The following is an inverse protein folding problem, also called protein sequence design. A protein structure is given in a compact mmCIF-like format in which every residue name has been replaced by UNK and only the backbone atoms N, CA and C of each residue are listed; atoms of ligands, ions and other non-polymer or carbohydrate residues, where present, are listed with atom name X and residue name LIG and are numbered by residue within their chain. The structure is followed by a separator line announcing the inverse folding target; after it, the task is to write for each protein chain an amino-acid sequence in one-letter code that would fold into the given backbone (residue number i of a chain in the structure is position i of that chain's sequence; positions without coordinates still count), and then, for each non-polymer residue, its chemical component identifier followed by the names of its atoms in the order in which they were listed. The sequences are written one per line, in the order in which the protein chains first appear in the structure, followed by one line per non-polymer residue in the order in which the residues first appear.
data_IF_770632363315
#
_entry.id   IF_770632363315
#
_cell.length_a   1.000
_cell.length_b   1.000
_cell.length_c   1.000
_cell.angle_alpha   90.00
_cell.angle_beta   90.00
_cell.angle_gamma   90.00
#
_symmetry.space_group_name_H-M   'P 1'
#
loop_
_entity.id
_entity.type
_entity.pdbx_description
1 polymer ?
#
# COMPACT_ATOMS: atom_id res chain seq x y z
N UNK A 1 -25.60 2.06 37.10
CA UNK A 1 -24.80 2.78 37.06
C UNK A 1 -23.88 3.05 35.24
N UNK A 2 -24.56 3.32 34.08
CA UNK A 2 -23.72 2.92 32.73
C UNK A 2 -22.66 3.97 32.70
N UNK A 3 -21.48 3.81 32.47
CA UNK A 3 -20.43 4.31 32.36
C UNK A 3 -20.80 4.82 31.08
N UNK A 4 -20.78 6.49 31.25
CA UNK A 4 -20.75 7.22 29.90
C UNK A 4 -19.50 7.05 29.25
N UNK A 5 -19.14 6.27 28.09
CA UNK A 5 -18.14 6.25 26.98
C UNK A 5 -17.89 7.36 26.50
N UNK A 6 -16.81 8.02 27.03
CA UNK A 6 -16.59 9.66 26.66
C UNK A 6 -16.21 9.06 24.89
N UNK A 7 -16.80 9.85 24.11
CA UNK A 7 -16.82 9.45 22.80
C UNK A 7 -16.37 10.97 22.23
N UNK A 8 -14.74 11.27 23.31
CA UNK A 8 -13.69 12.31 22.42
C UNK A 8 -12.68 11.33 22.07
N UNK A 9 -13.08 10.65 21.28
CA UNK A 9 -11.94 10.55 19.95
C UNK A 9 -11.77 11.68 19.17
N UNK A 10 -11.11 12.79 18.90
CA UNK A 10 -11.21 13.64 17.70
C UNK A 10 -10.69 12.75 16.49
N UNK A 11 -11.71 12.22 15.59
CA UNK A 11 -11.90 11.95 14.34
C UNK A 11 -11.02 12.61 13.22
N UNK A 12 -9.73 12.76 13.46
CA UNK A 12 -9.07 13.24 12.63
C UNK A 12 -9.21 11.86 11.56
N UNK A 13 -9.62 12.86 10.23
CA UNK A 13 -10.04 12.38 8.83
C UNK A 13 -10.34 10.85 8.90
N UNK A 14 -11.57 11.06 9.17
CA UNK A 14 -12.47 9.66 9.05
C UNK A 14 -12.42 8.44 7.54
N UNK A 15 -11.37 8.37 7.37
CA UNK A 15 -11.00 6.78 6.29
C UNK A 15 -9.96 6.16 7.68
N UNK A 16 -10.40 5.15 7.80
CA UNK A 16 -9.92 3.64 7.53
C UNK A 16 -9.43 3.49 6.91
N UNK A 17 -8.32 3.78 6.41
CA UNK A 17 -7.28 3.48 5.48
C UNK A 17 -6.94 2.03 5.39
N UNK A 18 -8.13 1.24 5.49
CA UNK A 18 -7.61 -0.32 5.22
C UNK A 18 -7.14 -1.09 4.11
N UNK A 19 -5.83 -0.75 4.17
CA UNK A 19 -4.61 -1.06 2.90
C UNK A 19 -5.33 -2.43 2.45
N UNK A 20 -5.29 -2.45 1.27
CA UNK A 20 -5.83 -3.97 0.58
C UNK A 20 -4.98 -4.29 -0.14
N UNK A 21 -4.54 -5.58 0.19
CA UNK A 21 -3.90 -6.61 -0.36
C UNK A 21 -4.20 -6.44 -2.11
N UNK A 22 -3.39 -6.45 -2.97
CA UNK A 22 -3.47 -6.81 -4.20
C UNK A 22 -2.01 -7.72 -4.86
N UNK A 23 -2.70 -7.98 -5.90
CA UNK A 23 -1.76 -8.39 -6.97
C UNK A 23 -0.68 -7.48 -8.28
N UNK A 24 -0.73 -7.52 -9.30
CA UNK A 24 -0.27 -6.99 -10.09
C UNK A 24 -0.71 -6.70 -10.97
N UNK A 25 -1.68 -7.82 -11.48
CA UNK A 25 -2.93 -7.44 -12.28
C UNK A 25 -4.04 -6.42 -12.02
N UNK A 26 -4.17 -6.21 -10.73
CA UNK A 26 -5.62 -5.16 -10.24
C UNK A 26 -4.61 -4.04 -10.01
N UNK A 27 -3.37 -3.55 -10.44
CA UNK A 27 -3.33 -2.58 -9.84
C UNK A 27 -3.56 -1.29 -10.97
N UNK A 28 -4.50 -1.38 -11.99
CA UNK A 28 -5.00 -0.54 -12.68
C UNK A 28 -6.42 -0.07 -11.57
N UNK A 29 -6.85 -1.05 -11.12
CA UNK A 29 -8.56 -0.97 -10.14
C UNK A 29 -8.37 0.12 -8.75
N UNK A 30 -6.71 -0.32 -8.65
CA UNK A 30 -6.72 0.33 -7.48
C UNK A 30 -5.62 1.40 -7.39
N UNK A 31 -5.87 2.74 -8.62
CA UNK A 31 -5.50 3.88 -8.47
C UNK A 31 -5.79 4.55 -7.00
N UNK A 32 -4.90 5.31 -6.92
CA UNK A 32 -4.90 6.19 -5.61
C UNK A 32 -5.36 5.84 -4.60
N UNK A 33 -5.34 4.32 -4.27
CA UNK A 33 -5.91 3.41 -2.76
C UNK A 33 -4.56 3.23 -2.36
N UNK A 34 -4.50 3.53 -1.07
CA UNK A 34 -4.09 2.70 -0.18
C UNK A 34 -3.68 1.00 -0.27
N UNK A 35 -2.90 0.59 -0.77
CA UNK A 35 -2.38 -1.18 -1.19
C UNK A 35 -1.36 -1.32 -0.35
N UNK A 36 -1.20 -2.79 -0.60
CA UNK A 36 0.11 -4.16 -0.29
C UNK A 36 -0.03 -4.14 -1.35
N UNK A 37 1.18 -4.19 -1.82
CA UNK A 37 1.42 -5.76 -2.89
C UNK A 37 2.75 -6.89 -2.53
N UNK A 38 2.49 -7.60 -2.93
CA UNK A 38 4.01 -8.92 -2.42
C UNK A 38 4.48 -9.68 -3.32
N UNK A 39 5.43 -9.34 -3.76
CA UNK A 39 6.23 -9.92 -4.65
C UNK A 39 8.07 -10.43 -4.49
N UNK A 40 8.30 -11.11 -5.59
CA UNK A 40 10.11 -11.11 -5.58
C UNK A 40 10.72 -9.63 -6.04
N UNK A 41 11.98 -9.21 -5.43
CA UNK A 41 12.73 -8.36 -5.98
C UNK A 41 13.49 -9.12 -7.05
N UNK A 42 13.40 -8.65 -8.11
CA UNK A 42 14.11 -8.62 -9.72
C UNK A 42 15.24 -8.05 -9.42
N UNK A 43 15.41 -6.62 -9.55
CA UNK A 43 16.74 -5.80 -9.76
C UNK A 43 15.84 -4.43 -8.93
N UNK A 44 17.16 -3.81 -8.83
CA UNK A 44 17.24 -2.11 -7.97
C UNK A 44 17.55 -1.26 -9.58
N UNK A 45 16.82 -0.36 -9.76
CA UNK A 45 17.34 1.14 -10.52
C UNK A 45 17.23 2.04 -9.90
N UNK A 46 17.53 3.11 -10.79
CA UNK A 46 17.60 4.52 -10.72
C UNK A 46 17.98 4.86 -9.51
N UNK A 47 19.45 4.55 -8.98
CA UNK A 47 20.58 5.19 -7.71
C UNK A 47 19.53 4.30 -6.43
N UNK A 48 19.25 3.35 -6.28
CA UNK A 48 18.13 2.57 -5.36
C UNK A 48 16.79 3.50 -5.49
N UNK A 49 16.40 4.22 -6.01
CA UNK A 49 14.78 5.36 -5.90
C UNK A 49 13.56 4.78 -6.33
N UNK A 50 14.19 2.81 -7.33
CA UNK A 50 12.88 2.33 -8.23
C UNK A 50 13.49 1.00 -7.79
N UNK A 51 12.63 -0.09 -7.11
CA UNK A 51 12.75 -1.36 -7.03
C UNK A 51 11.69 -2.34 -7.93
N UNK A 52 12.46 -3.20 -8.97
CA UNK A 52 11.34 -3.91 -10.19
C UNK A 52 10.79 -4.66 -8.95
N UNK A 53 9.79 -5.72 -9.23
CA UNK A 53 8.95 -6.15 -7.98
C UNK A 53 8.35 -7.48 -9.15
N UNK A 54 8.82 -8.83 -9.20
CA UNK A 54 7.61 -9.70 -9.64
C UNK A 54 6.54 -10.28 -8.66
N UNK A 55 5.51 -9.90 -9.02
CA UNK A 55 4.00 -10.85 -8.22
C UNK A 55 3.77 -12.07 -8.35
N UNK A 56 3.15 -12.68 -7.79
CA UNK A 56 3.09 -13.95 -8.02
C UNK A 56 2.33 -14.62 -9.18
N UNK A 57 1.46 -13.40 -9.42
CA UNK A 57 0.64 -13.52 -11.27
C UNK A 57 1.06 -13.47 -12.64
N UNK A 58 2.96 -13.15 -12.06
CA UNK A 58 3.88 -13.06 -12.91
C UNK A 58 3.78 -11.55 -13.60
N UNK A 59 3.03 -10.43 -13.26
CA UNK A 59 3.10 -9.25 -13.42
C UNK A 59 4.85 -8.48 -12.88
N UNK A 60 5.48 -7.69 -13.67
CA UNK A 60 6.28 -6.83 -12.83
C UNK A 60 5.92 -5.26 -12.84
N UNK A 61 5.70 -5.14 -11.35
CA UNK A 61 5.43 -3.58 -10.82
C UNK A 61 7.10 -2.96 -10.27
N UNK A 62 6.69 -1.69 -10.75
CA UNK A 62 7.50 -0.63 -9.95
C UNK A 62 7.14 -0.16 -8.87
N UNK A 63 8.01 -0.58 -7.96
CA UNK A 63 7.86 0.92 -6.91
C UNK A 63 8.79 1.50 -6.43
N UNK A 64 8.38 2.90 -6.63
CA UNK A 64 9.18 4.13 -6.43
C UNK A 64 9.23 4.46 -4.87
N UNK A 65 10.83 4.47 -4.63
CA UNK A 65 11.18 4.76 -3.28
C UNK A 65 11.22 6.52 -3.03
N UNK A 66 10.83 7.04 -2.02
CA UNK A 66 11.12 8.56 -1.51
C UNK A 66 12.50 8.90 -0.96
N UNK A 67 13.11 8.03 -0.65
CA UNK A 67 14.16 7.61 -0.09
C UNK A 67 15.16 6.53 -0.63
N UNK A 68 16.41 6.94 -0.88
CA UNK A 68 16.86 5.47 -1.79
C UNK A 68 17.37 4.73 -0.39
#
# INVERSE_FOLDING_TARGET
MVMDVDDTVPVGDGKSDCAVRINGALMNNYQNCLAIIIGFVQRLEGENKRIVIKTTDGVYVQVILSQP
#
